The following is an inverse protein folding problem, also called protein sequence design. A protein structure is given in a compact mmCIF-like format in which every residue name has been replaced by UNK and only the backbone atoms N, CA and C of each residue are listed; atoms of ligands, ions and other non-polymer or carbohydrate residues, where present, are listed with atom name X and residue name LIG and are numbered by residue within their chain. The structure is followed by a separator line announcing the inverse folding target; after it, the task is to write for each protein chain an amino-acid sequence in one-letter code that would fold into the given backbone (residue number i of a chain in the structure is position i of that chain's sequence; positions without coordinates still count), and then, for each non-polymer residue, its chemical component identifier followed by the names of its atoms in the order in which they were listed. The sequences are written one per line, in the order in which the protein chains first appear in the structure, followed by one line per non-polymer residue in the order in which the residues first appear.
data_IF_476786820819
#
_entry.id   IF_476786820819
#
_cell.length_a   1.000
_cell.length_b   1.000
_cell.length_c   1.000
_cell.angle_alpha   90.00
_cell.angle_beta   90.00
_cell.angle_gamma   90.00
#
_symmetry.space_group_name_H-M   'P 1'
#
loop_
_entity.id
_entity.type
_entity.pdbx_description
1 polymer ?
#
# COMPACT_ATOMS: atom_id res chain seq x y z
N UNK A 1 3.50 -10.62 9.96
CA UNK A 1 3.09 -10.93 8.24
C UNK A 1 2.86 -11.89 8.23
N UNK A 2 1.55 -11.41 6.76
CA UNK A 2 0.54 -12.63 7.23
C UNK A 2 0.28 -13.20 5.77
N UNK A 3 0.62 -14.45 5.56
CA UNK A 3 0.47 -15.09 3.73
C UNK A 3 -1.05 -15.60 3.72
N UNK A 4 -2.10 -15.98 4.48
CA UNK A 4 -3.47 -16.70 3.87
C UNK A 4 -4.60 -15.46 4.39
N UNK A 5 -4.90 -15.26 3.17
CA UNK A 5 -6.19 -14.14 3.27
C UNK A 5 -7.44 -15.17 4.54
N UNK A 6 -7.59 -16.64 4.21
CA UNK A 6 -8.38 -16.74 5.26
C UNK A 6 -7.81 -16.60 6.97
N UNK A 7 -7.09 -16.51 7.13
CA UNK A 7 -6.80 -16.44 8.72
C UNK A 7 -6.21 -15.13 8.74
N UNK A 8 -6.28 -14.19 7.97
CA UNK A 8 -6.24 -12.80 8.13
C UNK A 8 -7.68 -12.23 7.84
N UNK A 9 -8.84 -12.69 7.47
CA UNK A 9 -10.17 -12.31 7.45
C UNK A 9 -10.71 -12.48 9.17
N UNK A 10 -10.23 -13.33 9.93
CA UNK A 10 -10.53 -13.57 11.22
C UNK A 10 -9.88 -12.18 11.96
N UNK A 11 -8.74 -11.58 11.65
CA UNK A 11 -8.53 -10.41 12.31
C UNK A 11 -9.04 -8.69 12.22
N UNK A 12 -9.63 -8.62 10.64
CA UNK A 12 -10.12 -8.11 10.39
C UNK A 12 -11.41 -7.20 11.41
N UNK A 13 -11.77 -6.17 11.78
CA UNK A 13 -12.92 -6.06 12.44
C UNK A 13 -13.77 -6.10 11.51
N UNK A 14 -14.90 -6.37 12.29
CA UNK A 14 -16.26 -6.15 10.62
C UNK A 14 -16.82 -5.07 10.76
N UNK A 15 -16.71 -4.96 9.07
CA UNK A 15 -17.05 -3.33 8.40
C UNK A 15 -18.79 -2.99 9.20
N UNK A 16 -18.68 -1.25 9.59
CA UNK A 16 -20.18 -1.49 10.10
C UNK A 16 -20.70 -1.17 9.01
N UNK A 17 -22.60 -1.36 8.63
CA UNK A 17 -23.27 -1.28 8.17
C UNK A 17 -23.02 0.11 7.11
N UNK A 18 -23.05 0.96 7.98
CA UNK A 18 -23.10 2.43 7.72
C UNK A 18 -21.57 2.58 7.36
N UNK A 19 -20.41 2.36 7.43
CA UNK A 19 -19.01 2.51 7.05
C UNK A 19 -19.22 2.37 5.76
N UNK A 20 -18.05 2.96 5.19
CA UNK A 20 -17.12 2.85 3.98
C UNK A 20 -15.43 2.46 4.49
N UNK A 21 -15.63 1.10 3.83
CA UNK A 21 -13.79 0.73 3.96
C UNK A 21 -13.24 1.17 2.86
N UNK A 22 -12.38 2.17 3.37
CA UNK A 22 -11.19 2.50 2.95
C UNK A 22 -9.70 1.66 3.16
N UNK A 23 -9.09 1.27 2.06
CA UNK A 23 -7.75 0.23 1.93
C UNK A 23 -6.65 0.82 1.30
N UNK A 24 -5.64 1.61 2.00
CA UNK A 24 -4.24 1.30 1.62
C UNK A 24 -3.58 0.53 1.53
N UNK A 25 -2.67 0.61 0.28
CA UNK A 25 -1.68 -0.19 -0.01
C UNK A 25 -0.21 0.56 -0.36
N UNK A 26 0.79 -0.30 0.10
CA UNK A 26 1.68 -0.32 -0.53
C UNK A 26 2.63 -1.42 -1.34
N UNK A 27 2.55 -1.52 -2.31
CA UNK A 27 2.56 -2.67 -3.10
C UNK A 27 3.93 -3.28 -3.40
N UNK A 28 4.19 -4.65 -2.56
CA UNK A 28 5.62 -5.47 -3.31
C UNK A 28 5.51 -6.73 -2.23
N UNK A 29 6.76 -7.50 -2.61
CA UNK A 29 6.52 -8.57 -1.62
C UNK A 29 5.90 -8.72 -0.29
N UNK A 30 6.69 -7.97 0.20
CA UNK A 30 6.36 -7.08 1.86
C UNK A 30 5.43 -6.20 1.42
N UNK A 31 3.93 -6.40 1.35
CA UNK A 31 2.99 -5.32 1.07
C UNK A 31 2.35 -4.80 2.81
N UNK A 32 2.26 -3.47 2.65
CA UNK A 32 2.10 -2.86 3.70
C UNK A 32 0.41 -2.46 3.63
N UNK A 33 -0.37 -2.91 4.62
CA UNK A 33 -1.70 -3.07 4.33
C UNK A 33 -2.22 -1.91 5.56
N UNK A 34 -3.45 -1.12 5.27
CA UNK A 34 -3.85 0.16 5.97
C UNK A 34 -5.09 -0.26 6.07
N UNK A 35 -5.97 -0.40 6.69
CA UNK A 35 -7.43 -0.38 6.53
C UNK A 35 -8.41 0.49 7.63
N UNK A 36 -9.43 0.95 7.07
CA UNK A 36 -10.32 1.69 8.00
C UNK A 36 -11.64 1.76 7.54
N UNK A 37 -12.62 1.82 8.49
CA UNK A 37 -14.08 1.85 8.18
C UNK A 37 -14.59 3.27 8.91
N UNK A 38 -14.22 4.03 7.47
CA UNK A 38 -14.92 5.86 7.40
C UNK A 38 -16.51 5.72 7.88
N UNK A 39 -17.15 5.95 8.85
CA UNK A 39 -18.50 6.76 8.80
C UNK A 39 -18.85 8.53 7.79
N UNK A 40 -19.14 8.79 7.51
CA UNK A 40 -20.04 10.09 6.93
C UNK A 40 -20.36 10.97 8.26
N UNK A 41 -19.54 12.20 8.54
CA UNK A 41 -19.71 12.87 9.13
C UNK A 41 -19.58 12.36 11.04
N UNK A 42 -18.79 11.57 10.67
CA UNK A 42 -18.12 11.17 12.24
C UNK A 42 -16.29 11.81 11.74
N UNK A 43 -15.84 12.29 12.66
CA UNK A 43 -14.50 12.48 13.08
C UNK A 43 -13.95 11.44 12.73
N UNK A 44 -12.41 11.23 12.12
CA UNK A 44 -11.32 10.12 11.77
C UNK A 44 -10.79 9.50 13.15
N UNK A 45 -11.04 8.53 13.52
CA UNK A 45 -10.52 7.64 14.76
C UNK A 45 -9.29 6.78 14.15
N UNK A 46 -8.20 7.55 15.03
CA UNK A 46 -6.92 6.97 14.47
C UNK A 46 -6.44 5.56 15.30
N UNK A 47 -7.10 5.60 16.49
CA UNK A 47 -7.37 4.03 17.06
C UNK A 47 -7.97 3.32 16.12
N UNK A 48 -8.97 3.18 15.49
CA UNK A 48 -9.40 2.64 14.51
C UNK A 48 -8.74 2.11 13.03
N UNK A 49 -7.67 2.84 13.05
CA UNK A 49 -6.71 2.27 11.80
C UNK A 49 -6.56 0.75 12.12
N UNK A 50 -6.45 0.06 11.40
CA UNK A 50 -6.28 -1.08 11.57
C UNK A 50 -4.99 -1.08 10.51
N UNK A 51 -3.44 -2.11 10.99
CA UNK A 51 -2.04 -1.65 10.37
C UNK A 51 -1.77 -3.31 10.14
N UNK A 52 -1.65 -3.39 8.94
CA UNK A 52 -0.56 -4.82 8.57
C UNK A 52 0.38 -4.95 7.65
N UNK A 53 0.90 -6.15 7.95
CA UNK A 53 1.90 -6.42 6.51
C UNK A 53 1.81 -7.85 6.05
N UNK A 54 2.07 -8.11 4.75
CA UNK A 54 1.19 -9.04 3.70
C UNK A 54 2.50 -9.47 2.99
N UNK A 55 2.39 -11.11 3.28
CA UNK A 55 4.14 -11.55 2.28
C UNK A 55 3.24 -12.02 1.18
N UNK A 56 3.45 -11.26 -0.19
CA UNK A 56 2.89 -11.94 -1.37
C UNK A 56 4.16 -12.92 -2.48
N UNK A 57 5.25 -13.27 -1.48
CA UNK A 57 6.37 -13.38 -2.22
C UNK A 57 6.24 -15.00 -2.54
N UNK A 58 6.68 -15.64 -3.43
CA UNK A 58 6.38 -16.98 -4.10
C UNK A 58 7.04 -18.06 -2.83
N UNK A 59 6.42 -19.24 -2.77
CA UNK A 59 6.50 -19.83 -1.84
C UNK A 59 6.97 -21.20 -2.41
N UNK A 60 7.57 -22.17 -1.83
CA UNK A 60 8.11 -23.12 -2.30
C UNK A 60 8.47 -23.48 -3.71
N UNK A 61 7.07 -24.60 -4.47
CA UNK A 61 6.83 -25.02 -5.52
C UNK A 61 5.93 -24.16 -6.26
N UNK A 62 5.22 -23.15 -5.98
CA UNK A 62 4.53 -21.78 -6.53
C UNK A 62 5.15 -21.20 -8.03
N UNK A 63 4.13 -21.13 -8.55
CA UNK A 63 4.51 -20.38 -9.84
C UNK A 63 4.69 -18.48 -9.37
N UNK A 64 5.45 -18.02 -10.04
CA UNK A 64 5.48 -16.55 -10.13
C UNK A 64 4.28 -15.90 -10.01
N UNK A 65 3.27 -16.68 -10.55
CA UNK A 65 1.61 -15.79 -10.61
C UNK A 65 1.01 -15.99 -9.48
N UNK A 66 1.13 -16.81 -8.64
CA UNK A 66 0.79 -17.33 -7.07
C UNK A 66 0.50 -16.09 -6.24
N UNK A 67 1.41 -14.69 -6.51
CA UNK A 67 1.31 -13.33 -5.83
C UNK A 67 0.26 -12.65 -5.87
N UNK A 68 -0.09 -13.08 -7.38
CA UNK A 68 -1.49 -12.16 -7.60
C UNK A 68 -2.66 -12.83 -7.31
N UNK A 69 -2.80 -14.21 -7.49
CA UNK A 69 -3.80 -14.68 -6.75
C UNK A 69 -3.81 -14.50 -5.87
N UNK A 70 -2.94 -14.88 -4.66
CA UNK A 70 -2.90 -14.38 -3.18
C UNK A 70 -3.54 -12.54 -3.43
N UNK A 71 -3.05 -11.57 -3.75
CA UNK A 71 -3.74 -10.61 -3.70
C UNK A 71 -4.95 -10.61 -4.16
N UNK A 72 -5.37 -11.38 -4.72
CA UNK A 72 -7.00 -11.28 -5.38
C UNK A 72 -7.87 -11.84 -4.50
N UNK A 73 -7.12 -12.72 -4.23
CA UNK A 73 -8.12 -13.27 -2.66
C UNK A 73 -7.57 -12.82 -1.74
N UNK A 74 -6.42 -11.88 -1.21
CA UNK A 74 -6.84 -10.81 -0.37
C UNK A 74 -7.84 -9.71 -0.40
N UNK A 75 -7.70 -9.15 -1.20
CA UNK A 75 -8.96 -7.94 -1.67
C UNK A 75 -10.59 -8.79 -1.51
N UNK A 76 -10.43 -9.65 -1.48
CA UNK A 76 -12.40 -10.33 -1.59
C UNK A 76 -12.03 -10.72 -0.33
N UNK A 77 -10.80 -10.79 0.66
CA UNK A 77 -11.18 -11.14 2.18
C UNK A 77 -11.83 -9.92 2.48
N UNK A 78 -10.83 -8.74 2.14
CA UNK A 78 -11.38 -7.12 2.99
C UNK A 78 -12.02 -6.67 2.61
N UNK A 79 -12.81 -7.00 1.49
CA UNK A 79 -13.82 -6.75 1.10
C UNK A 79 -13.94 -4.98 1.05
N UNK A 80 -13.09 -4.42 0.91
CA UNK A 80 -13.26 -2.69 0.59
C UNK A 80 -13.94 -1.77 -0.28
N UNK A 81 -14.36 -1.17 0.23
CA UNK A 81 -15.69 -0.08 -1.02
C UNK A 81 -14.47 0.82 -1.80
N UNK A 82 -13.14 1.58 -1.61
CA UNK A 82 -12.35 2.27 -1.94
C UNK A 82 -11.10 1.79 -1.63
N UNK A 83 -10.36 1.59 -2.73
CA UNK A 83 -8.76 1.34 -2.80
C UNK A 83 -7.57 2.37 -3.59
N UNK A 84 -6.76 2.67 -2.54
CA UNK A 84 -5.84 3.28 -3.07
C UNK A 84 -4.21 2.51 -2.66
N UNK A 85 -3.23 3.19 -3.72
CA UNK A 85 -2.26 2.04 -4.09
C UNK A 85 -1.04 3.11 -3.98
N UNK A 86 0.12 3.08 -3.54
CA UNK A 86 1.28 3.73 -4.03
C UNK A 86 1.37 3.12 -5.61
N UNK A 87 1.81 3.81 -6.85
CA UNK A 87 1.93 4.48 -7.77
C UNK A 87 3.44 4.35 -7.82
N UNK A 88 4.26 3.02 -8.10
CA UNK A 88 5.62 2.88 -8.16
C UNK A 88 6.30 2.98 -9.81
N UNK A 89 6.88 3.92 -9.61
CA UNK A 89 7.42 3.93 -11.04
C UNK A 89 8.98 3.67 -10.43
N UNK A 90 9.24 3.00 -10.83
CA UNK A 90 10.75 1.61 -10.99
C UNK A 90 11.77 2.59 -11.63
N UNK A 91 12.76 3.41 -11.06
CA UNK A 91 13.73 4.02 -11.65
C UNK A 91 14.79 3.06 -11.11
N UNK A 92 15.39 3.01 -11.97
CA UNK A 92 16.61 2.14 -11.61
C UNK A 92 17.90 2.72 -11.40
N UNK A 93 18.27 2.20 -9.90
CA UNK A 93 19.64 3.25 -9.07
C UNK A 93 20.96 3.52 -10.38
N UNK A 94 20.89 4.74 -10.29
CA UNK A 94 22.21 5.55 -10.87
C UNK A 94 23.60 4.08 -11.09
N UNK A 95 23.83 3.93 -9.78
CA UNK A 95 24.59 2.75 -9.55
C UNK A 95 24.86 1.64 -10.35
N UNK A 96 23.63 1.17 -10.93
CA UNK A 96 23.18 0.24 -11.77
C UNK A 96 23.95 0.47 -13.63
N UNK A 97 23.91 1.47 -13.40
CA UNK A 97 24.56 1.97 -14.78
C UNK A 97 26.18 2.59 -14.61
N UNK A 98 26.89 2.63 -13.62
CA UNK A 98 27.90 3.13 -13.41
C UNK A 98 28.98 2.14 -12.66
N UNK A 99 28.44 1.18 -12.54
CA UNK A 99 29.05 -0.33 -11.41
C UNK A 99 29.41 -1.04 -12.53
N UNK A 100 30.74 -0.91 -13.05
CA UNK A 100 31.47 -2.26 -13.93
C UNK A 100 30.54 -3.63 -13.47
N UNK A 101 30.82 -3.97 -12.06
CA UNK A 101 30.69 -5.33 -11.34
C UNK A 101 29.23 -6.07 -11.92
N UNK A 102 28.53 -5.29 -12.61
CA UNK A 102 27.32 -5.76 -13.26
C UNK A 102 26.74 -5.44 -14.59
N UNK A 103 27.14 -6.98 -15.48
CA UNK A 103 26.98 -5.99 -16.98
C UNK A 103 25.51 -5.45 -17.33
N UNK A 104 25.43 -4.65 -18.23
CA UNK A 104 24.08 -3.84 -18.93
C UNK A 104 23.20 -5.21 -18.48
N UNK A 105 23.10 -6.45 -19.32
CA UNK A 105 22.16 -7.22 -19.08
C UNK A 105 21.75 -7.74 -17.86
N UNK A 106 22.62 -8.16 -16.85
CA UNK A 106 22.33 -8.63 -15.36
C UNK A 106 21.31 -7.20 -14.86
N UNK A 107 21.91 -5.83 -14.85
CA UNK A 107 21.00 -4.84 -14.59
C UNK A 107 19.54 -5.04 -15.45
N UNK A 108 19.30 -4.70 -16.47
CA UNK A 108 18.21 -4.59 -17.01
C UNK A 108 17.20 -6.54 -16.79
N UNK A 109 17.89 -7.32 -16.29
CA UNK A 109 16.97 -8.39 -16.08
C UNK A 109 16.14 -8.08 -14.84
N UNK A 110 16.88 -7.60 -13.33
CA UNK A 110 17.00 -7.21 -12.45
C UNK A 110 15.37 -5.96 -12.14
N UNK A 111 15.46 -5.58 -13.33
CA UNK A 111 14.65 -3.92 -13.65
C UNK A 111 13.71 -4.63 -14.22
N UNK A 112 14.12 -5.71 -15.19
CA UNK A 112 12.53 -5.88 -15.89
C UNK A 112 11.49 -7.05 -14.94
N UNK A 113 12.28 -7.69 -14.06
CA UNK A 113 11.61 -8.78 -13.44
C UNK A 113 11.12 -7.73 -12.12
N UNK A 114 11.50 -7.02 -11.58
CA UNK A 114 10.81 -5.94 -10.85
C UNK A 114 9.85 -5.42 -11.00
N UNK A 115 9.89 -4.48 -12.52
CA UNK A 115 8.72 -3.62 -12.76
C UNK A 115 7.61 -4.62 -13.55
N UNK A 116 8.15 -5.50 -14.16
CA UNK A 116 7.25 -7.17 -13.82
C UNK A 116 6.13 -7.42 -12.94
N UNK A 117 6.88 -7.62 -11.97
CA UNK A 117 6.03 -7.77 -10.32
C UNK A 117 5.48 -6.81 -10.03
N UNK A 118 5.53 -5.47 -10.04
CA UNK A 118 5.21 -4.33 -9.65
C UNK A 118 4.02 -4.10 -10.28
N UNK A 119 4.20 -4.05 -12.04
CA UNK A 119 3.28 -3.90 -12.82
C UNK A 119 2.13 -4.44 -12.67
N UNK A 120 2.22 -6.43 -12.13
CA UNK A 120 1.71 -7.28 -12.64
C UNK A 120 0.73 -6.86 -10.98
N UNK A 121 1.02 -6.02 -9.79
CA UNK A 121 0.26 -6.07 -8.58
C UNK A 121 -0.44 -5.37 -8.80
N UNK A 122 0.11 -4.37 -9.70
CA UNK A 122 -0.79 -3.14 -10.23
C UNK A 122 -2.13 -3.31 -10.80
N UNK A 123 -1.92 -3.66 -11.74
CA UNK A 123 -2.93 -3.95 -12.89
C UNK A 123 -3.86 -5.23 -11.84
N UNK A 124 -3.84 -5.99 -11.06
CA UNK A 124 -4.39 -7.18 -10.21
C UNK A 124 -5.27 -6.39 -9.52
N UNK A 125 -4.63 -5.28 -8.67
CA UNK A 125 -5.60 -4.62 -7.77
C UNK A 125 -6.76 -3.52 -8.98
N UNK A 126 -6.09 -3.04 -9.88
CA UNK A 126 -6.90 -1.96 -10.79
C UNK A 126 -8.10 -3.30 -11.67
N UNK A 127 -7.93 -4.17 -12.26
CA UNK A 127 -8.54 -5.02 -12.68
C UNK A 127 -9.77 -5.11 -11.98
N UNK A 128 -9.76 -6.06 -10.71
CA UNK A 128 -10.43 -6.60 -9.47
C UNK A 128 -11.27 -5.21 -8.66
N UNK A 129 -10.60 -3.86 -8.97
CA UNK A 129 -11.46 -2.91 -8.40
C UNK A 129 -12.71 -2.59 -9.64
N UNK A 130 -12.42 -2.55 -10.97
CA UNK A 130 -13.02 -2.39 -12.37
C UNK A 130 -13.84 -3.39 -12.00
N UNK A 131 -14.02 -4.98 -12.01
CA UNK A 131 -14.83 -6.10 -11.80
C UNK A 131 -15.88 -5.61 -11.30
N UNK A 132 -15.47 -4.92 -9.88
CA UNK A 132 -16.27 -4.79 -8.73
C UNK A 132 -16.97 -3.80 -8.77
N UNK A 133 -17.09 -2.92 -9.59
CA UNK A 133 -17.39 -1.48 -10.23
C UNK A 133 -17.08 -0.13 -8.80
N UNK A 134 -15.51 -0.89 -8.32
CA UNK A 134 -15.06 0.31 -7.09
C UNK A 134 -14.07 1.24 -7.81
N UNK A 135 -14.01 1.91 -6.93
CA UNK A 135 -12.92 3.19 -6.81
C UNK A 135 -11.62 2.63 -6.53
N UNK A 136 -10.41 2.79 -7.57
CA UNK A 136 -9.16 2.27 -7.50
C UNK A 136 -8.05 3.74 -7.69
N UNK A 137 -7.46 4.32 -6.89
CA UNK A 137 -6.55 5.41 -7.52
C UNK A 137 -4.63 5.04 -6.70
N UNK A 138 -3.98 5.46 -7.68
CA UNK A 138 -2.82 5.18 -7.30
C UNK A 138 -1.93 6.44 -7.64
N UNK A 139 -1.31 6.52 -6.43
CA UNK A 139 -0.71 8.16 -5.86
C UNK A 139 0.98 7.82 -6.24
N UNK A 140 1.69 8.94 -6.60
CA UNK A 140 2.72 8.78 -7.16
C UNK A 140 3.75 8.80 -5.96
N UNK A 141 4.72 8.30 -5.37
CA UNK A 141 5.36 7.86 -3.93
C UNK A 141 5.94 9.73 -3.50
N UNK A 142 6.02 10.37 -4.53
CA UNK A 142 6.41 12.43 -4.09
C UNK A 142 5.45 12.86 -3.67
N UNK A 143 3.83 12.40 -4.15
CA UNK A 143 2.70 12.75 -3.43
C UNK A 143 2.71 12.43 -1.71
N UNK A 144 2.57 11.33 -1.95
CA UNK A 144 2.23 10.32 -0.29
C UNK A 144 3.42 11.53 0.61
N UNK A 145 4.72 11.36 -0.19
CA UNK A 145 6.00 11.76 1.10
C UNK A 145 5.29 13.43 1.27
N UNK A 146 4.87 14.25 0.47
CA UNK A 146 4.81 15.08 0.35
C UNK A 146 3.62 15.63 0.96
N UNK A 147 2.26 14.61 1.56
CA UNK A 147 1.57 14.42 2.24
C UNK A 147 1.59 14.35 3.60
N UNK A 148 2.42 13.52 3.68
CA UNK A 148 2.78 13.13 4.87
C UNK A 148 3.78 13.74 5.93
N UNK A 149 4.76 14.35 4.84
CA UNK A 149 6.02 15.34 6.05
C UNK A 149 5.85 16.70 5.45
N UNK A 150 5.18 17.39 4.47
CA UNK A 150 5.37 18.58 3.62
C UNK A 150 6.56 18.64 2.40
N UNK A 151 6.97 17.24 1.83
CA UNK A 151 8.00 17.19 1.59
C UNK A 151 7.98 16.16 0.98
N UNK A 152 8.12 15.97 -0.81
CA UNK A 152 8.05 14.93 -1.69
C UNK A 152 9.28 14.18 -1.67
N UNK A 153 10.30 14.36 -1.36
CA UNK A 153 12.04 13.92 -0.54
C UNK A 153 12.07 12.91 0.41
N UNK A 154 11.32 13.15 1.06
CA UNK A 154 11.76 12.51 2.30
C UNK A 154 12.48 11.31 2.46
N UNK A 155 12.79 10.89 3.45
CA UNK A 155 13.42 9.80 4.01
C UNK A 155 12.70 8.97 4.69
N UNK A 156 12.74 7.32 4.51
CA UNK A 156 12.20 6.59 5.71
C UNK A 156 11.67 6.61 6.87
N UNK A 157 12.91 7.41 7.51
CA UNK A 157 12.93 8.01 8.96
C UNK A 157 12.06 9.18 9.21
N UNK A 158 12.11 10.08 8.49
CA UNK A 158 10.84 11.15 7.96
C UNK A 158 9.05 10.42 8.04
N UNK A 159 9.22 9.28 7.03
CA UNK A 159 7.76 9.17 7.32
C UNK A 159 7.87 8.60 8.49
N UNK A 160 8.26 7.61 9.09
CA UNK A 160 8.10 6.86 10.70
C UNK A 160 7.63 7.86 11.63
N UNK A 161 8.75 9.00 11.72
CA UNK A 161 8.34 10.30 12.41
C UNK A 161 7.34 11.07 12.38
N UNK A 162 6.46 11.22 11.05
CA UNK A 162 5.62 11.77 10.42
C UNK A 162 4.20 10.81 11.24
N UNK A 163 4.49 9.35 10.81
CA UNK A 163 3.48 8.40 11.09
C UNK A 163 3.11 8.32 12.58
N UNK A 164 4.32 8.03 13.49
CA UNK A 164 4.22 8.07 14.94
C UNK A 164 3.55 9.82 15.82
N UNK A 165 3.91 10.37 14.59
CA UNK A 165 3.05 12.14 15.15
C UNK A 165 1.72 12.14 14.80
N UNK A 166 1.26 11.26 13.41
CA UNK A 166 -0.31 12.09 12.75
C UNK A 166 -0.64 10.94 13.34
N UNK A 167 -0.66 9.31 13.91
CA UNK A 167 -0.97 8.48 14.20
C UNK A 167 -1.04 7.95 15.71
N UNK A 168 -0.41 9.30 16.28
CA UNK A 168 -0.43 8.81 17.59
C UNK A 168 0.96 7.52 17.95
N UNK A 169 1.53 6.68 16.91
CA UNK A 169 2.06 5.52 16.95
C UNK A 169 3.22 5.47 17.67
N UNK A 170 4.02 4.71 17.63
CA UNK A 170 5.66 4.25 18.49
C UNK A 170 6.17 3.75 17.76
N UNK A 171 6.30 3.87 16.18
CA UNK A 171 7.35 2.53 15.69
C UNK A 171 8.52 3.42 15.25
N UNK A 172 9.42 2.30 15.46
CA UNK A 172 10.96 2.02 15.99
C UNK A 172 11.93 2.04 14.54
N UNK A 173 11.87 3.93 14.61
CA UNK A 173 12.85 4.15 12.86
C UNK A 173 14.08 3.47 12.63
N UNK A 174 14.75 3.21 13.98
CA UNK A 174 15.87 1.92 13.83
C UNK A 174 15.99 0.92 12.82
N UNK A 175 14.77 -0.15 13.32
CA UNK A 175 14.15 -1.38 13.08
C UNK A 175 13.79 -1.55 11.84
N UNK A 176 13.23 -0.52 11.04
CA UNK A 176 11.98 -0.66 9.32
C UNK A 176 12.65 -1.52 8.55
N UNK A 177 13.71 -1.66 8.36
CA UNK A 177 14.61 -2.70 7.28
C UNK A 177 13.81 -4.23 7.53
N UNK A 178 14.31 -5.16 9.18
CA UNK A 178 14.15 -5.81 9.74
C UNK A 178 12.20 -5.92 9.93
N UNK A 179 12.04 -5.32 10.34
CA UNK A 179 10.36 -5.43 10.60
C UNK A 179 9.29 -5.02 9.54
N UNK A 180 9.97 -4.59 8.03
CA UNK A 180 8.93 -4.20 7.67
C UNK A 180 7.93 -2.73 7.50
N UNK A 181 8.29 -2.09 8.66
CA UNK A 181 7.08 -1.40 9.23
C UNK A 181 7.09 -0.12 8.26
N UNK A 182 8.11 0.58 7.20
CA UNK A 182 7.98 1.41 6.54
C UNK A 182 7.27 0.95 5.25
N UNK A 183 6.91 -0.28 4.85
CA UNK A 183 5.86 -0.18 4.10
C UNK A 183 4.24 -0.24 4.36
N UNK A 184 4.42 -0.20 5.52
CA UNK A 184 2.73 -0.11 6.41
C UNK A 184 2.68 1.11 6.75
N UNK A 185 3.85 2.02 7.25
CA UNK A 185 3.48 3.51 7.07
C UNK A 185 3.21 4.46 5.88
N UNK A 186 3.64 3.99 4.62
CA UNK A 186 3.58 4.01 3.28
C UNK A 186 1.88 3.55 3.28
N UNK A 187 1.94 2.83 3.30
CA UNK A 187 0.28 2.11 3.27
C UNK A 187 -0.68 3.51 3.92
N UNK A 188 -0.55 3.21 5.47
CA UNK A 188 -1.25 4.32 5.86
C UNK A 188 -1.28 5.35 5.18
N UNK A 189 -0.61 6.07 5.24
CA UNK A 189 -0.34 7.57 4.33
C UNK A 189 -0.94 7.66 2.66
N UNK A 190 -1.08 6.41 2.23
CA UNK A 190 -1.66 6.21 1.04
C UNK A 190 -3.62 5.89 1.48
N UNK A 191 -3.72 5.63 2.64
CA UNK A 191 -5.10 5.26 3.29
C UNK A 191 -5.65 6.64 3.53
N UNK A 192 -4.64 7.70 4.05
CA UNK A 192 -5.09 8.82 4.50
C UNK A 192 -5.26 10.24 3.43
N UNK A 193 -4.52 9.87 2.43
CA UNK A 193 -4.37 10.50 1.13
C UNK A 193 -5.39 10.06 0.38
N UNK A 194 -6.07 8.67 0.51
CA UNK A 194 -7.09 8.55 -0.43
C UNK A 194 -8.38 9.09 0.26
N UNK A 195 -9.00 8.72 1.50
CA UNK A 195 -9.73 9.37 2.08
C UNK A 195 -10.16 11.18 1.91
N UNK A 196 -8.93 11.63 1.97
CA UNK A 196 -9.25 13.06 1.94
C UNK A 196 -9.58 13.50 0.78
N UNK A 197 -8.68 12.82 -0.36
CA UNK A 197 -9.40 13.05 -1.90
C UNK A 197 -10.39 12.72 -2.35
N UNK A 198 -10.92 11.91 -1.85
CA UNK A 198 -12.31 11.43 -1.62
C UNK A 198 -13.12 12.14 -1.54
N UNK A 199 -13.30 12.25 -0.11
CA UNK A 199 -13.88 13.80 1.02
C UNK A 199 -13.78 15.08 0.06
N UNK A 200 -13.00 15.42 -0.09
CA UNK A 200 -12.81 16.26 -1.66
C UNK A 200 -13.82 16.51 -2.57
N UNK A 201 -14.06 14.94 -3.25
CA UNK A 201 -14.56 14.90 -4.38
C UNK A 201 -16.52 15.27 -4.13
N UNK A 202 -16.71 13.95 -2.68
CA UNK A 202 -17.92 14.37 -2.50
C UNK A 202 -18.34 15.27 -1.79
N UNK A 203 -17.58 16.53 -1.38
CA UNK A 203 -18.10 17.56 -0.82
C UNK A 203 -18.36 18.79 -2.21
N UNK A 204 -17.64 18.72 -3.34
CA UNK A 204 -18.20 19.22 -4.62
C UNK A 204 -19.31 18.64 -5.36
N UNK A 205 -19.60 17.31 -5.09
CA UNK A 205 -20.89 16.95 -5.91
C UNK A 205 -22.22 17.34 -5.55
N UNK A 206 -22.22 18.30 -4.19
CA UNK A 206 -23.55 19.03 -3.68
C UNK A 206 -24.01 20.52 -4.42
N UNK A 207 -23.56 20.49 -5.48
CA UNK A 207 -23.75 21.72 -5.83
C UNK A 207 -24.81 21.55 -7.14
#
# INVERSE_FOLDING_TARGET
MYKDPKQFGGKLEKKPADAIRFLGLDLGSNCGVAVYDFIPGKKMLQEKLQLFQWDLSVQGLESGASRFVRLRAFLNTVDPDVVGYEDVKYTPPREFFVNKKFGIPAVLSRVATASEVLGGMKVTVATWAEEADLIATGFAISTIKKFATGNGKSSKEDMIAAANKSLGAAFDSTKYKSTGIDNVVDAAFVLLLLIQTTNAGLSHSKK
#
